data_IF_605070653343
#
_entry.id   IF_605070653343
#
_cell.length_a   1.000
_cell.length_b   1.000
_cell.length_c   1.000
_cell.angle_alpha   90.00
_cell.angle_beta   90.00
_cell.angle_gamma   90.00
#
_symmetry.space_group_name_H-M   'P 1'
#
loop_
_entity.id
_entity.type
_entity.pdbx_description
1 polymer ?
#
# COMPACT_ATOMS: atom_id res chain seq x y z
N UNK A 1 31.81 -63.02 6.52
CA UNK A 1 32.39 -61.96 6.07
C UNK A 1 31.85 -60.65 5.94
N UNK A 2 30.79 -59.99 6.60
CA UNK A 2 29.54 -59.00 6.44
C UNK A 2 30.22 -57.77 5.63
N UNK A 3 29.42 -57.77 4.73
CA UNK A 3 29.55 -56.30 4.05
C UNK A 3 28.65 -55.48 4.56
N UNK A 4 29.26 -54.26 4.77
CA UNK A 4 29.19 -52.75 4.93
C UNK A 4 28.26 -52.15 3.91
N UNK A 5 27.24 -52.10 4.06
CA UNK A 5 25.99 -51.26 3.50
C UNK A 5 26.82 -49.95 3.31
N UNK A 6 27.49 -49.10 2.93
CA UNK A 6 27.67 -47.13 2.88
C UNK A 6 26.32 -46.91 2.45
N UNK A 7 25.64 -46.45 3.08
CA UNK A 7 24.70 -45.30 2.68
C UNK A 7 24.80 -44.31 2.33
N UNK A 8 25.17 -43.55 0.78
CA UNK A 8 24.96 -42.56 0.99
C UNK A 8 24.01 -41.46 0.99
N UNK A 9 24.16 -41.19 2.08
CA UNK A 9 23.38 -39.89 2.45
C UNK A 9 23.49 -38.18 1.06
N UNK A 10 22.33 -38.32 0.33
CA UNK A 10 22.07 -37.50 -0.50
C UNK A 10 21.91 -36.38 0.03
N UNK A 11 22.86 -35.48 0.68
CA UNK A 11 22.20 -33.69 1.55
C UNK A 11 21.53 -33.03 0.62
N UNK A 12 20.58 -32.90 0.53
CA UNK A 12 19.78 -32.24 -0.61
C UNK A 12 19.65 -30.66 0.44
N UNK A 13 20.75 -30.20 -0.44
CA UNK A 13 21.12 -28.83 0.37
C UNK A 13 19.76 -28.19 -0.51
N UNK A 14 18.46 -28.23 0.50
CA UNK A 14 17.72 -26.91 0.17
C UNK A 14 18.27 -25.61 0.23
N UNK A 15 18.14 -24.62 -0.78
CA UNK A 15 18.72 -23.78 -0.69
C UNK A 15 17.34 -23.19 0.16
N UNK A 16 16.99 -22.75 1.27
CA UNK A 16 16.60 -21.85 1.75
C UNK A 16 16.57 -20.77 1.06
N UNK A 17 14.94 -20.07 0.46
CA UNK A 17 14.83 -19.29 0.07
C UNK A 17 15.21 -17.78 0.59
N UNK A 18 16.72 -17.20 0.52
CA UNK A 18 17.13 -16.50 1.30
C UNK A 18 16.25 -14.93 1.29
N UNK A 19 15.61 -14.83 2.27
CA UNK A 19 14.64 -13.26 2.23
C UNK A 19 14.89 -12.64 1.45
N UNK A 20 14.53 -12.60 -0.03
CA UNK A 20 15.03 -12.20 -1.33
C UNK A 20 13.76 -10.97 -1.10
N UNK A 21 14.17 -9.64 -1.33
CA UNK A 21 13.53 -8.20 -1.96
C UNK A 21 12.43 -9.15 -2.74
N UNK A 22 11.22 -9.21 -2.71
CA UNK A 22 10.37 -9.58 -3.66
C UNK A 22 9.38 -8.07 -3.96
N UNK A 23 9.34 -7.98 -5.33
CA UNK A 23 8.38 -6.85 -5.47
C UNK A 23 6.87 -7.06 -5.14
N UNK A 24 6.43 -8.07 -4.97
CA UNK A 24 4.96 -8.81 -4.11
C UNK A 24 4.81 -8.16 -2.89
N UNK A 25 5.86 -7.87 -1.92
CA UNK A 25 5.65 -7.44 -0.91
C UNK A 25 5.48 -5.92 -0.57
N UNK A 26 5.52 -5.39 -2.08
CA UNK A 26 4.81 -3.43 -1.95
C UNK A 26 3.39 -3.57 -1.89
N UNK A 27 2.45 -5.41 -2.66
CA UNK A 27 1.33 -5.44 -3.11
C UNK A 27 0.41 -5.30 -1.78
N UNK A 28 -1.10 -4.20 -1.69
CA UNK A 28 -1.23 -3.69 -0.17
C UNK A 28 -2.19 -2.46 -1.02
N UNK A 29 -2.74 -1.97 0.41
CA UNK A 29 -3.20 -1.24 1.51
C UNK A 29 -2.51 -0.24 2.03
N UNK A 30 -1.72 0.90 1.65
CA UNK A 30 -0.91 1.41 2.37
C UNK A 30 -1.11 3.21 2.84
N UNK A 31 -1.83 3.29 3.98
CA UNK A 31 -1.91 4.87 4.74
C UNK A 31 -1.30 5.30 5.01
N UNK A 32 -0.92 6.79 4.45
CA UNK A 32 0.14 7.96 4.80
C UNK A 32 0.06 7.82 6.01
N UNK A 33 0.94 8.02 6.99
CA UNK A 33 1.26 8.70 8.58
C UNK A 33 1.01 10.24 8.49
N UNK A 34 0.70 10.43 9.85
CA UNK A 34 0.93 11.83 10.17
C UNK A 34 -0.25 13.06 9.53
N UNK A 35 -0.88 12.12 8.31
CA UNK A 35 -1.86 13.78 7.48
C UNK A 35 -3.01 14.29 8.12
N UNK A 36 -3.36 15.25 7.69
CA UNK A 36 -4.82 15.35 8.45
C UNK A 36 -6.19 14.92 7.71
N UNK A 37 -6.27 14.26 6.34
CA UNK A 37 -6.85 13.80 6.21
C UNK A 37 -6.42 12.24 5.47
N UNK A 38 -7.52 11.16 5.40
CA UNK A 38 -7.10 9.97 5.15
C UNK A 38 -6.54 9.97 3.69
N UNK A 39 -4.99 9.94 3.06
CA UNK A 39 -4.63 9.56 2.08
C UNK A 39 -3.69 8.29 2.19
N UNK A 40 -3.95 7.89 0.88
CA UNK A 40 -3.11 6.27 1.28
C UNK A 40 -3.23 6.29 -0.45
N UNK A 41 -2.23 4.76 -0.40
CA UNK A 41 -2.10 4.21 -2.08
C UNK A 41 -2.23 2.42 -1.93
N UNK A 42 -2.67 2.16 -3.19
CA UNK A 42 -3.00 0.54 -3.28
C UNK A 42 -2.08 0.29 -4.31
N UNK A 43 -1.42 -0.57 -3.73
CA UNK A 43 -0.30 -1.52 -4.77
C UNK A 43 -1.50 -2.31 -5.18
N UNK A 44 -1.32 -2.99 -6.71
CA UNK A 44 -1.41 -4.60 -7.54
C UNK A 44 -0.89 -4.46 -8.64
N UNK A 45 -0.88 -6.24 -8.66
CA UNK A 45 -0.25 -6.73 -8.91
C UNK A 45 -1.04 -7.37 -10.41
N UNK A 46 -1.14 -6.99 -11.62
CA UNK A 46 -2.24 -7.98 -12.54
C UNK A 46 -1.26 -8.14 -13.95
N UNK A 47 -1.29 -9.43 -14.21
CA UNK A 47 -0.77 -9.85 -14.97
C UNK A 47 0.77 -9.91 -15.12
N UNK A 48 1.39 -9.51 -13.59
CA UNK A 48 2.89 -9.19 -13.91
C UNK A 48 3.55 -7.81 -13.71
N UNK A 49 2.27 -7.36 -13.84
CA UNK A 49 2.55 -5.58 -14.06
C UNK A 49 2.19 -4.88 -12.59
N UNK A 50 2.95 -3.55 -12.11
CA UNK A 50 2.18 -3.61 -10.46
C UNK A 50 2.04 -1.64 -10.99
N UNK A 51 0.90 -1.71 -10.59
CA UNK A 51 0.41 -1.00 -10.66
C UNK A 51 0.20 0.11 -8.99
N UNK A 52 -0.22 1.95 -8.69
CA UNK A 52 0.12 2.65 -7.89
C UNK A 52 -0.92 3.18 -7.83
N UNK A 53 -2.28 3.29 -7.38
CA UNK A 53 -3.22 4.11 -7.29
C UNK A 53 -2.96 4.81 -6.25
N UNK A 54 -2.92 6.40 -6.14
CA UNK A 54 -3.16 7.25 -5.33
C UNK A 54 -4.91 7.53 -4.91
N UNK A 55 -5.09 7.48 -3.43
CA UNK A 55 -6.38 7.67 -2.92
C UNK A 55 -6.45 8.37 -1.87
N UNK A 56 -7.73 9.33 -1.54
CA UNK A 56 -7.93 10.03 -0.59
C UNK A 56 -7.93 11.66 -1.15
N UNK A 57 -8.93 11.66 -2.38
CA UNK A 57 -9.48 12.50 -3.14
C UNK A 57 -10.03 12.26 -4.11
N UNK A 58 -11.07 12.73 -5.05
CA UNK A 58 -11.95 12.56 -5.37
C UNK A 58 -11.00 12.55 -7.03
N UNK A 59 -9.55 13.09 -7.21
CA UNK A 59 -8.89 12.98 -8.41
C UNK A 59 -8.14 11.63 -8.48
N UNK A 60 -8.60 10.58 -8.22
CA UNK A 60 -7.93 9.43 -8.69
C UNK A 60 -6.59 9.03 -9.26
N UNK A 61 -5.42 9.30 -9.21
CA UNK A 61 -4.20 8.76 -9.90
C UNK A 61 -3.42 7.72 -9.80
N UNK A 62 -3.64 6.58 -11.00
CA UNK A 62 -3.17 5.47 -11.13
C UNK A 62 -1.82 5.43 -12.16
N UNK A 63 -0.60 5.14 -11.68
CA UNK A 63 0.54 4.63 -12.12
C UNK A 63 1.04 3.55 -12.51
N UNK A 64 1.46 3.46 -13.16
CA UNK A 64 2.51 1.70 -13.71
C UNK A 64 3.75 1.91 -12.81
N UNK A 65 4.06 1.29 -12.51
CA UNK A 65 5.58 1.11 -11.39
C UNK A 65 6.54 -0.10 -12.59
N UNK A 66 7.57 0.42 -12.39
CA UNK A 66 9.16 0.14 -12.97
C UNK A 66 9.39 -0.89 -11.87
N UNK A 67 9.72 -2.50 -12.15
CA UNK A 67 10.24 -3.32 -11.11
C UNK A 67 11.46 -3.52 -11.96
N UNK A 68 12.83 -3.77 -10.69
CA UNK A 68 13.84 -4.51 -10.95
C UNK A 68 14.50 -4.68 -9.47
N UNK A 69 15.05 -6.08 -9.97
CA UNK A 69 15.79 -6.58 -9.08
C UNK A 69 14.93 -6.74 -7.69
N UNK A 70 13.38 -6.92 -8.11
CA UNK A 70 12.43 -7.30 -6.79
C UNK A 70 11.77 -5.74 -6.04
N UNK A 71 12.61 -4.29 -6.61
CA UNK A 71 12.13 -3.18 -6.09
C UNK A 71 11.12 -2.19 -6.86
N UNK A 72 10.20 -1.66 -6.77
CA UNK A 72 9.49 -0.77 -7.29
C UNK A 72 9.93 0.81 -7.46
N UNK A 73 9.58 0.95 -8.47
CA UNK A 73 9.85 2.42 -8.46
C UNK A 73 9.35 3.15 -9.59
N UNK A 74 8.54 4.60 -9.80
CA UNK A 74 7.43 5.71 -10.04
C UNK A 74 8.44 6.45 -10.93
N UNK A 75 8.08 5.92 -12.21
CA UNK A 75 8.66 6.89 -13.04
C UNK A 75 8.07 8.67 -13.73
N UNK A 76 8.97 9.41 -13.56
CA UNK A 76 8.35 10.78 -12.53
C UNK A 76 8.86 12.02 -13.83
N UNK A 77 8.92 11.14 -15.11
CA UNK A 77 9.30 11.76 -16.86
C UNK A 77 10.89 12.12 -16.31
N UNK A 78 11.12 12.92 -14.75
CA UNK A 78 12.45 13.37 -14.85
C UNK A 78 13.86 12.08 -14.27
N UNK A 79 13.38 11.34 -14.30
CA UNK A 79 14.06 9.86 -13.40
C UNK A 79 12.78 9.27 -12.84
N UNK A 80 13.56 8.07 -12.79
CA UNK A 80 12.74 7.09 -11.28
C UNK A 80 12.62 7.20 -10.26
N UNK A 81 11.56 7.80 -9.25
CA UNK A 81 11.64 7.59 -8.25
C UNK A 81 11.29 6.50 -7.32
N UNK A 82 12.47 6.31 -6.15
CA UNK A 82 11.66 4.67 -5.64
C UNK A 82 11.20 4.28 -4.66
N UNK A 83 10.26 3.30 -4.38
CA UNK A 83 9.40 2.91 -3.64
C UNK A 83 10.67 2.31 -2.66
N UNK A 84 10.32 2.93 -1.21
CA UNK A 84 11.34 2.06 -0.47
C UNK A 84 10.66 1.14 0.66
N UNK A 85 11.13 -0.29 0.76
CA UNK A 85 10.02 -0.84 1.70
C UNK A 85 10.93 -1.38 2.74
N UNK A 86 10.43 -0.87 4.17
CA UNK A 86 11.27 -1.71 5.32
C UNK A 86 11.61 -2.81 5.28
N UNK A 87 12.39 -3.00 6.06
CA UNK A 87 12.77 -4.66 5.80
C UNK A 87 11.64 -5.45 6.97
N UNK A 88 10.68 -5.04 7.79
CA UNK A 88 9.65 -5.57 8.54
C UNK A 88 8.64 -5.53 7.48
N UNK A 89 8.54 -5.08 6.28
CA UNK A 89 7.38 -4.97 5.14
C UNK A 89 6.76 -4.15 5.56
N UNK A 90 6.20 -3.38 6.60
CA UNK A 90 4.99 -2.72 7.47
C UNK A 90 5.03 -1.50 6.87
N UNK A 91 6.28 -0.50 6.19
CA UNK A 91 7.15 0.68 6.02
C UNK A 91 6.95 0.92 4.49
N UNK A 92 6.05 1.60 4.03
CA UNK A 92 6.68 2.14 2.62
C UNK A 92 7.17 3.85 2.41
N UNK A 93 8.08 3.90 1.95
CA UNK A 93 8.37 5.28 2.05
C UNK A 93 8.79 5.64 0.77
N UNK A 94 7.74 6.69 0.06
CA UNK A 94 7.79 6.84 -1.33
C UNK A 94 7.74 8.59 -1.46
N UNK A 95 8.71 9.19 -2.28
CA UNK A 95 8.88 10.99 -2.20
C UNK A 95 8.00 11.51 -2.86
N UNK A 96 6.21 11.24 -2.59
CA UNK A 96 5.28 11.42 -3.39
C UNK A 96 4.70 13.07 -3.02
N UNK A 97 4.79 13.38 -2.11
CA UNK A 97 4.83 15.14 -1.55
C UNK A 97 5.14 15.76 -0.93
N UNK A 98 5.13 17.35 -1.14
CA UNK A 98 6.09 18.33 -1.11
C UNK A 98 6.08 18.48 0.21
N UNK A 99 5.28 18.59 1.29
CA UNK A 99 5.45 18.65 2.69
C UNK A 99 4.35 17.35 3.45
N UNK A 100 4.40 17.24 4.77
CA UNK A 100 4.11 16.16 5.58
C UNK A 100 4.70 14.98 5.19
N UNK A 101 4.49 13.76 5.90
CA UNK A 101 5.24 12.42 6.10
C UNK A 101 4.93 11.74 4.46
N UNK A 102 6.13 11.19 3.90
CA UNK A 102 6.13 10.59 2.57
C UNK A 102 6.41 8.85 3.17
N UNK A 103 5.95 8.83 4.52
CA UNK A 103 5.78 7.34 5.11
C UNK A 103 4.26 6.65 5.14
N UNK A 104 4.11 5.71 4.65
CA UNK A 104 2.88 5.10 4.50
C UNK A 104 3.13 3.66 5.43
N UNK A 105 1.76 3.36 6.35
CA UNK A 105 2.23 2.04 7.13
C UNK A 105 1.03 0.78 6.17
N UNK A 106 1.20 -0.19 6.51
CA UNK A 106 0.62 -1.15 5.45
C UNK A 106 -0.42 -1.05 6.30
N UNK A 107 -1.58 -1.41 5.42
CA UNK A 107 -2.72 -1.55 6.56
C UNK A 107 -3.11 -2.93 5.81
N UNK A 108 -3.34 -4.20 7.26
CA UNK A 108 -3.93 -5.28 6.76
C UNK A 108 -4.93 -5.63 7.53
N UNK A 109 -5.68 -5.19 8.31
CA UNK A 109 -7.18 -5.04 8.69
C UNK A 109 -8.12 -5.14 7.70
N UNK A 110 -8.96 -6.00 7.23
CA UNK A 110 -9.72 -5.68 6.12
C UNK A 110 -10.72 -4.65 6.76
N UNK A 111 -11.61 -4.95 7.98
CA UNK A 111 -12.42 -4.00 8.17
C UNK A 111 -11.90 -2.46 8.09
N UNK A 112 -10.26 -2.02 8.38
CA UNK A 112 -9.68 -0.79 8.37
C UNK A 112 -9.86 -0.71 6.39
N UNK A 113 -9.39 -1.48 5.67
CA UNK A 113 -9.52 -1.82 4.25
C UNK A 113 -10.82 -1.04 3.73
N UNK A 114 -11.77 -1.76 4.14
CA UNK A 114 -13.50 -1.18 3.81
C UNK A 114 -13.41 0.09 3.95
N UNK A 115 -13.31 0.52 5.48
CA UNK A 115 -13.17 1.71 5.95
C UNK A 115 -12.59 3.07 4.83
N UNK A 116 -11.47 2.66 4.34
CA UNK A 116 -10.81 3.59 3.44
C UNK A 116 -11.23 3.62 1.99
N UNK A 117 -12.16 2.06 1.77
CA UNK A 117 -12.91 2.38 0.05
C UNK A 117 -14.18 3.04 0.37
N UNK A 118 -14.68 3.03 1.97
CA UNK A 118 -16.33 3.87 1.48
C UNK A 118 -15.58 4.70 2.21
N UNK A 119 -14.37 5.32 2.32
CA UNK A 119 -14.29 6.87 2.61
C UNK A 119 -13.95 7.31 0.97
N UNK A 120 -13.23 6.84 0.46
CA UNK A 120 -12.83 6.66 -1.18
C UNK A 120 -13.87 7.12 -1.77
N UNK A 121 -14.92 6.27 -1.75
CA UNK A 121 -16.25 6.32 -2.50
C UNK A 121 -17.16 7.98 -2.12
N UNK A 122 -17.62 7.92 -1.00
CA UNK A 122 -17.58 9.35 -0.80
C UNK A 122 -17.01 10.37 -0.87
N UNK A 123 -15.62 10.49 -1.91
CA UNK A 123 -14.89 11.76 -2.33
C UNK A 123 -15.32 11.65 -3.56
N UNK A 124 -15.62 10.71 -4.62
CA UNK A 124 -15.72 10.32 -5.66
C UNK A 124 -17.26 10.66 -5.81
N UNK A 125 -18.48 10.47 -4.72
CA UNK A 125 -19.61 10.52 -5.10
C UNK A 125 -20.03 11.92 -4.05
N UNK A 126 -19.07 12.93 -4.17
CA UNK A 126 -19.43 13.74 -3.30
C UNK A 126 -20.08 14.73 -4.49
N UNK A 127 -20.97 15.69 -3.99
CA UNK A 127 -22.17 16.83 -4.50
C UNK A 127 -21.38 17.72 -4.95
N UNK A 128 -21.60 18.36 -5.93
CA UNK A 128 -20.89 19.13 -6.61
C UNK A 128 -21.23 20.39 -6.30
N UNK A 129 -22.62 20.68 -5.55
CA UNK A 129 -23.00 21.96 -4.81
C UNK A 129 -22.73 21.89 -3.83
N UNK A 130 -21.33 22.99 -2.81
CA UNK A 130 -20.64 22.89 -2.00
C UNK A 130 -21.55 23.40 -0.89
N UNK A 131 -22.86 24.27 -1.32
CA UNK A 131 -23.89 24.73 -0.43
C UNK A 131 -25.33 24.00 0.02
N UNK A 132 -25.63 23.04 -0.85
CA UNK A 132 -26.88 22.05 -0.65
C UNK A 132 -26.56 21.25 0.82
N UNK A 133 -27.58 20.73 0.62
CA UNK A 133 -27.56 19.96 2.58
C UNK A 133 -27.01 18.64 2.01
N UNK A 134 -27.06 17.69 0.22
CA UNK A 134 -26.57 17.03 0.45
C UNK A 134 -25.27 17.11 0.64
N UNK A 135 -24.33 18.06 -0.11
CA UNK A 135 -23.40 18.11 0.49
C UNK A 135 -22.92 18.01 1.57
N UNK A 136 -23.69 18.91 2.52
CA UNK A 136 -23.47 18.69 3.96
C UNK A 136 -23.46 18.17 4.75
N UNK A 137 -24.29 16.85 4.18
CA UNK A 137 -24.49 15.91 4.88
C UNK A 137 -23.47 14.57 4.58
N UNK A 138 -23.24 14.83 3.24
CA UNK A 138 -21.90 13.81 3.02
C UNK A 138 -20.59 13.65 3.38
N UNK A 139 -20.84 15.35 3.51
CA UNK A 139 -18.88 16.17 4.22
C UNK A 139 -18.93 15.69 5.84
N UNK A 140 -20.39 15.24 6.73
CA UNK A 140 -20.43 15.49 7.61
C UNK A 140 -20.01 13.38 7.86
N UNK A 141 -20.70 12.94 6.89
CA UNK A 141 -20.49 11.35 6.82
C UNK A 141 -18.89 10.84 6.41
N UNK A 142 -18.39 11.71 5.23
CA UNK A 142 -16.81 11.89 5.37
C UNK A 142 -15.82 11.80 6.64
N UNK A 143 -17.19 12.91 7.24
CA UNK A 143 -15.36 12.96 8.53
C UNK A 143 -16.27 12.32 9.73
N UNK A 144 -17.04 11.49 10.01
CA UNK A 144 -17.63 10.41 10.52
C UNK A 144 -16.38 9.21 9.79
N UNK A 145 -16.82 8.66 9.05
CA UNK A 145 -15.80 7.58 8.43
C UNK A 145 -14.01 7.95 8.51
N UNK A 146 -13.85 8.99 8.20
CA UNK A 146 -12.65 9.37 9.21
C UNK A 146 -12.56 9.49 10.71
N UNK A 147 -13.21 9.85 11.27
CA UNK A 147 -13.03 9.58 13.04
C UNK A 147 -12.56 7.90 13.28
N UNK A 148 -14.06 7.25 12.48
CA UNK A 148 -14.11 5.69 13.14
C UNK A 148 -12.72 5.03 12.52
N UNK A 149 -11.89 5.36 11.48
CA UNK A 149 -10.88 5.01 10.84
C UNK A 149 -9.94 5.22 12.32
N UNK A 150 -9.49 6.46 12.05
CA UNK A 150 -8.62 6.89 13.00
C UNK A 150 -9.26 5.92 14.21
N UNK A 151 -9.94 6.30 15.10
CA UNK A 151 -10.07 5.20 15.89
C UNK A 151 -9.64 3.84 16.27
N UNK A 152 -10.51 3.28 15.47
CA UNK A 152 -9.79 1.47 15.14
C UNK A 152 -8.80 1.13 14.29
N UNK A 153 -8.10 2.69 13.90
CA UNK A 153 -6.96 1.40 12.48
C UNK A 153 -5.56 2.39 12.92
N UNK A 154 -5.86 4.00 13.65
CA UNK A 154 -4.23 4.82 14.55
C UNK A 154 -4.10 3.51 15.17
N UNK A 155 -3.70 2.86 15.50
CA UNK A 155 -3.22 2.06 16.70
C UNK A 155 -1.57 2.94 16.75
N UNK A 156 -1.98 3.26 17.99
CA UNK A 156 -0.08 4.30 18.59
C UNK A 156 1.11 2.87 18.92
#
# INVERSE_FOLDING_TARGET
>A
MKMKKIALSVMVLMLAACGGKSADDYVGTWQRDEHKWLQFIEIKKDNGNYTMTQKGSSDVQTQVLSEKDGELSLNIGMGDMPLKLSDDKKTLLVNLYAGGSNSFRKVEDESCKNLLNEYQSGLENMPRDIFSEDYKTASANLKSLQEKYRSQCDKK
#
